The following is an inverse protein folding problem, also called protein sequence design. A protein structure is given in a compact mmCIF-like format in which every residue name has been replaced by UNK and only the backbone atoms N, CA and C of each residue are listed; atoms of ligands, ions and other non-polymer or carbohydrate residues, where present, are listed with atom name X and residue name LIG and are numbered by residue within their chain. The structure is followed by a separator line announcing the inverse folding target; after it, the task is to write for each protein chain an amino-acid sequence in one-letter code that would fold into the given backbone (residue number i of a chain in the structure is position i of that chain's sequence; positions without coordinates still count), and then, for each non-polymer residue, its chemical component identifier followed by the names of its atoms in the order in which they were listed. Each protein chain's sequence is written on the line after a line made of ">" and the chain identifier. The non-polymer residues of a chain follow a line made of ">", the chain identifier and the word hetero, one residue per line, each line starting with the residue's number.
data_IF_619130650337
#
_entry.id   IF_619130650337
#
_cell.length_a   1.000
_cell.length_b   1.000
_cell.length_c   1.000
_cell.angle_alpha   90.00
_cell.angle_beta   90.00
_cell.angle_gamma   90.00
#
_symmetry.space_group_name_H-M   'P 1'
#
loop_
_entity.id
_entity.type
_entity.pdbx_description
1 polymer ?
#
# COMPACT_ATOMS: atom_id res chain seq x y z
N UNK A 1 -18.28 8.60 -6.67
CA UNK A 1 -16.72 8.24 -5.82
C UNK A 1 -16.86 9.16 -4.38
N UNK A 2 -17.18 8.63 -3.71
CA UNK A 2 -17.03 9.34 -2.43
C UNK A 2 -16.12 9.21 -1.29
N UNK A 3 -15.68 10.55 -1.25
CA UNK A 3 -14.58 10.67 -0.27
C UNK A 3 -14.43 9.93 1.07
N UNK A 4 -14.25 8.90 1.31
CA UNK A 4 -13.99 8.67 2.67
C UNK A 4 -12.85 8.57 3.56
N UNK A 5 -12.70 9.32 4.76
CA UNK A 5 -11.73 9.60 5.53
C UNK A 5 -11.60 8.93 6.22
N UNK A 6 -10.43 7.83 6.01
CA UNK A 6 -10.22 6.68 6.86
C UNK A 6 -9.49 6.77 7.89
N UNK A 7 -9.98 6.23 9.70
CA UNK A 7 -9.17 6.39 10.47
C UNK A 7 -8.83 5.07 11.14
N UNK A 8 -7.65 4.25 11.24
CA UNK A 8 -7.50 3.25 11.79
C UNK A 8 -5.76 3.64 12.17
N UNK A 9 -5.96 2.80 12.93
CA UNK A 9 -4.80 2.51 14.10
C UNK A 9 -3.83 1.22 13.48
N UNK A 10 -3.16 1.80 12.11
CA UNK A 10 -2.28 0.06 11.43
C UNK A 10 -3.39 -0.85 10.70
N UNK A 11 -2.56 -1.80 10.72
CA UNK A 11 -3.26 -3.03 9.64
C UNK A 11 -4.01 -3.81 10.60
N UNK A 12 -5.23 -4.07 9.85
CA UNK A 12 -6.51 -4.73 10.56
C UNK A 12 -7.15 -6.33 9.79
N UNK A 13 -6.64 -7.47 10.49
CA UNK A 13 -7.03 -8.26 10.02
C UNK A 13 -8.64 -8.72 10.28
N UNK A 14 -9.46 -9.03 9.32
CA UNK A 14 -10.73 -9.58 9.48
C UNK A 14 -11.63 -10.21 9.07
N UNK A 15 -12.53 -10.83 9.43
CA UNK A 15 -13.73 -11.66 8.86
C UNK A 15 -15.01 -10.92 8.79
N UNK A 16 -15.58 -10.63 7.40
CA UNK A 16 -16.84 -9.86 7.09
C UNK A 16 -18.20 -10.85 7.65
N UNK A 17 -18.77 -10.10 8.29
CA UNK A 17 -20.14 -10.65 8.81
C UNK A 17 -21.27 -9.94 8.42
N UNK A 18 -22.04 -10.63 6.99
CA UNK A 18 -23.62 -10.05 6.76
C UNK A 18 -24.56 -10.68 6.91
N UNK A 19 -25.57 -9.63 7.81
CA UNK A 19 -26.90 -10.17 7.67
C UNK A 19 -27.20 -11.03 5.95
N UNK A 20 -27.18 -10.03 5.23
CA UNK A 20 -28.01 -10.55 4.09
C UNK A 20 -26.96 -11.64 3.31
N UNK A 21 -27.90 -12.81 2.66
CA UNK A 21 -27.57 -13.88 2.59
C UNK A 21 -26.53 -13.94 1.50
N UNK A 22 -26.53 -12.84 0.17
CA UNK A 22 -25.65 -12.61 -0.42
C UNK A 22 -24.57 -12.53 -0.53
N UNK A 23 -23.91 -11.87 0.76
CA UNK A 23 -22.46 -12.22 0.91
C UNK A 23 -21.99 -12.80 2.06
N UNK A 24 -21.53 -13.83 1.32
CA UNK A 24 -20.79 -14.95 2.68
C UNK A 24 -19.50 -14.15 4.04
N UNK A 25 -19.45 -15.42 4.15
CA UNK A 25 -18.12 -14.86 5.29
C UNK A 25 -16.79 -14.93 4.39
N UNK A 26 -15.95 -13.78 4.58
CA UNK A 26 -14.56 -13.38 3.29
C UNK A 26 -13.46 -13.03 4.54
N UNK A 27 -12.40 -12.90 3.92
CA UNK A 27 -11.41 -13.02 4.85
C UNK A 27 -10.54 -11.55 4.44
N UNK A 28 -10.62 -10.21 5.37
CA UNK A 28 -9.32 -9.64 4.42
C UNK A 28 -8.60 -8.90 5.30
N UNK A 29 -7.13 -8.24 4.64
CA UNK A 29 -6.59 -7.57 5.33
C UNK A 29 -6.86 -5.75 5.30
N UNK A 30 -6.75 -5.15 5.93
CA UNK A 30 -7.24 -3.75 5.91
C UNK A 30 -5.76 -2.85 6.05
N UNK A 31 -5.14 -2.70 5.33
CA UNK A 31 -3.89 -1.46 5.27
C UNK A 31 -3.78 -0.42 6.28
N UNK A 32 -2.79 0.32 6.27
CA UNK A 32 -2.60 1.23 7.38
C UNK A 32 -4.33 3.12 6.63
N UNK A 33 -3.34 2.31 5.06
CA UNK A 33 -4.32 3.68 4.40
C UNK A 33 -5.67 3.78 4.15
N UNK A 34 -6.08 2.26 4.18
CA UNK A 34 -7.60 2.17 4.04
C UNK A 34 -7.59 1.43 2.71
N UNK A 35 -6.79 0.49 2.46
CA UNK A 35 -7.28 -0.20 1.19
C UNK A 35 -7.33 -1.60 1.98
N UNK A 36 -8.47 -2.28 1.36
CA UNK A 36 -8.48 -3.18 1.88
C UNK A 36 -8.35 -4.86 0.69
N UNK A 37 -7.68 -5.84 0.87
CA UNK A 37 -6.68 -7.04 0.56
C UNK A 37 -7.53 -8.08 0.82
N UNK A 38 -8.28 -8.74 -0.38
CA UNK A 38 -9.15 -9.62 0.29
C UNK A 38 -7.97 -11.03 0.10
N UNK A 39 -8.59 -12.02 1.17
CA UNK A 39 -7.64 -13.63 0.85
C UNK A 39 -8.40 -14.50 0.92
N UNK A 40 -8.04 -15.82 0.18
CA UNK A 40 -9.03 -16.46 -0.12
C UNK A 40 -9.65 -17.43 0.90
N UNK A 41 -8.54 -17.92 2.16
CA UNK A 41 -8.55 -19.02 3.22
C UNK A 41 -7.42 -18.30 4.44
N UNK A 42 -8.06 -19.03 5.52
CA UNK A 42 -7.36 -18.88 7.07
C UNK A 42 -5.68 -19.10 6.19
N UNK A 43 -5.30 -20.61 5.84
CA UNK A 43 -4.31 -21.20 5.40
C UNK A 43 -3.27 -19.52 4.50
N UNK A 44 -3.55 -18.76 3.62
CA UNK A 44 -3.17 -17.83 2.98
C UNK A 44 -2.72 -16.66 4.36
N UNK A 45 -3.47 -16.53 4.98
CA UNK A 45 -3.73 -15.41 6.31
C UNK A 45 -2.57 -15.84 7.27
N UNK A 46 -2.32 -17.52 7.19
CA UNK A 46 -1.19 -17.75 8.25
C UNK A 46 -0.25 -17.42 7.88
N UNK A 47 0.08 -17.99 6.73
CA UNK A 47 1.24 -17.67 5.74
C UNK A 47 1.62 -16.29 5.48
N UNK A 48 0.99 -15.09 5.96
CA UNK A 48 1.19 -13.94 6.05
C UNK A 48 1.46 -13.44 7.60
N UNK A 49 1.49 -14.60 8.12
CA UNK A 49 1.76 -14.18 10.34
C UNK A 49 0.39 -13.19 10.38
N UNK A 50 -0.77 -13.57 10.00
CA UNK A 50 -2.21 -13.28 10.46
C UNK A 50 -2.45 -13.64 10.75
N UNK A 51 -3.45 -13.80 12.07
CA UNK A 51 -4.55 -14.88 13.00
C UNK A 51 -5.34 -13.73 13.66
N UNK A 52 -5.99 -14.51 14.05
CA UNK A 52 -7.30 -13.75 15.09
C UNK A 52 -7.54 -13.15 14.34
N UNK A 53 -8.70 -12.88 12.73
CA UNK A 53 -9.59 -12.36 12.41
C UNK A 53 -10.56 -11.40 13.51
N UNK A 54 -10.48 -10.06 13.54
CA UNK A 54 -11.70 -9.24 13.98
C UNK A 54 -13.04 -9.45 12.99
N UNK A 55 -14.06 -9.82 13.91
CA UNK A 55 -15.75 -9.65 13.18
C UNK A 55 -15.46 -7.88 12.84
N UNK A 56 -16.16 -7.49 11.43
CA UNK A 56 -16.34 -6.61 10.82
C UNK A 56 -17.57 -6.72 9.91
N UNK A 57 -18.44 -5.41 9.90
CA UNK A 57 -19.69 -5.52 9.40
C UNK A 57 -19.04 -5.06 7.88
N UNK A 58 -20.03 -5.55 7.15
CA UNK A 58 -20.18 -5.45 5.60
C UNK A 58 -20.47 -3.78 5.24
N UNK A 59 -21.11 -3.11 6.02
CA UNK A 59 -21.76 -1.82 5.14
C UNK A 59 -20.28 -1.09 5.83
N UNK A 60 -19.31 -1.24 6.49
CA UNK A 60 -17.94 -0.26 6.68
C UNK A 60 -16.92 -0.68 5.65
N UNK A 61 -16.93 -1.89 5.64
CA UNK A 61 -15.54 -2.17 4.83
C UNK A 61 -16.27 -2.23 3.26
N UNK A 62 -17.28 -2.28 2.84
CA UNK A 62 -17.36 -2.22 1.32
C UNK A 62 -17.13 -0.20 1.03
N UNK A 63 -17.02 0.43 2.12
CA UNK A 63 -16.30 1.68 1.73
C UNK A 63 -15.05 2.16 1.70
N UNK A 64 -14.34 1.00 2.14
CA UNK A 64 -12.85 1.03 1.66
C UNK A 64 -12.33 0.69 0.22
N UNK A 65 -11.49 1.12 -0.28
CA UNK A 65 -10.79 0.89 -1.36
C UNK A 65 -10.56 -0.17 -1.73
N UNK A 66 -11.11 -1.09 -3.04
CA UNK A 66 -10.60 -2.28 -3.09
C UNK A 66 -8.85 -2.65 -3.82
N UNK A 67 -8.24 -3.44 -2.82
CA UNK A 67 -7.08 -4.07 -3.64
C UNK A 67 -6.95 -5.18 -4.53
N UNK A 68 -5.83 -5.72 -4.84
CA UNK A 68 -5.96 -6.79 -4.94
C UNK A 68 -6.18 -8.13 -4.31
N UNK A 69 -6.48 -9.28 -4.59
CA UNK A 69 -6.30 -10.10 -3.43
C UNK A 69 -4.91 -10.95 -3.24
N UNK A 70 -4.48 -11.23 -2.25
CA UNK A 70 -3.51 -11.88 -1.25
C UNK A 70 -3.67 -13.45 -1.39
N UNK A 71 -2.92 -14.00 -2.48
CA UNK A 71 -3.19 -15.55 -2.62
C UNK A 71 -1.84 -15.68 -3.34
N UNK A 72 -1.15 -16.91 -2.88
CA UNK A 72 -0.16 -17.69 -3.60
C UNK A 72 -0.31 -17.31 -5.61
N UNK A 73 -0.91 -17.76 -6.39
CA UNK A 73 -1.33 -17.28 -7.46
C UNK A 73 -0.78 -16.28 -8.17
N UNK A 74 -1.75 -14.92 -7.02
CA UNK A 74 -1.11 -13.92 -7.63
C UNK A 74 0.32 -13.31 -7.19
N UNK A 75 0.80 -14.05 -6.18
CA UNK A 75 2.32 -13.62 -6.07
C UNK A 75 3.19 -14.37 -6.88
N UNK A 76 2.74 -15.29 -7.42
CA UNK A 76 3.62 -16.40 -8.72
C UNK A 76 3.98 -15.20 -9.64
N UNK A 77 2.84 -14.31 -10.04
CA UNK A 77 2.43 -13.46 -11.21
C UNK A 77 4.20 -12.87 -11.31
N UNK A 78 5.18 -12.98 -11.67
CA UNK A 78 6.18 -12.18 -11.57
C UNK A 78 6.09 -10.77 -12.03
N UNK A 79 6.31 -9.67 -11.21
CA UNK A 79 5.56 -8.33 -11.20
C UNK A 79 7.75 -8.39 -11.53
N UNK A 80 8.49 -7.71 -13.42
CA UNK A 80 9.90 -7.19 -13.49
C UNK A 80 9.58 -6.15 -12.27
N UNK A 81 10.48 -5.96 -11.48
CA UNK A 81 11.02 -5.20 -10.61
C UNK A 81 12.11 -4.16 -11.00
N UNK A 82 12.33 -3.38 -11.79
CA UNK A 82 13.41 -2.91 -11.97
C UNK A 82 14.78 -2.52 -11.18
N UNK A 83 15.58 -3.03 -11.60
CA UNK A 83 16.83 -2.84 -10.39
C UNK A 83 17.06 -1.70 -10.03
N UNK A 84 17.09 -1.68 -8.90
CA UNK A 84 17.36 -0.08 -8.05
C UNK A 84 18.30 0.55 -9.29
N UNK A 85 18.44 1.60 -9.64
CA UNK A 85 19.89 2.42 -10.32
C UNK A 85 20.99 2.69 -9.39
N UNK A 86 22.12 1.64 -9.78
CA UNK A 86 23.59 1.84 -8.70
C UNK A 86 24.09 3.28 -9.62
N UNK A 87 23.38 4.09 -10.11
CA UNK A 87 23.60 5.72 -10.13
C UNK A 87 22.58 6.43 -10.07
N UNK A 88 22.50 6.72 -8.82
CA UNK A 88 21.00 7.56 -8.46
C UNK A 88 21.62 9.39 -9.05
N UNK A 89 20.89 10.07 -10.04
CA UNK A 89 21.26 11.24 -10.15
C UNK A 89 20.68 12.07 -8.48
N UNK A 90 21.87 12.76 -8.08
CA UNK A 90 21.52 13.46 -7.24
C UNK A 90 20.55 14.64 -7.87
N UNK A 91 19.36 15.18 -7.26
CA UNK A 91 18.63 16.04 -7.17
C UNK A 91 18.66 17.43 -6.73
N UNK A 92 19.28 18.44 -7.60
CA UNK A 92 19.74 19.33 -6.99
C UNK A 92 21.11 20.03 -7.27
N UNK A 93 21.98 19.44 -8.57
CA UNK A 93 23.22 20.11 -8.67
C UNK A 93 23.40 21.67 -9.20
N UNK A 94 22.37 22.33 -8.87
CA UNK A 94 22.68 23.76 -9.48
C UNK A 94 23.25 24.50 -8.56
N UNK A 95 24.19 24.06 -8.14
CA UNK A 95 25.49 25.14 -8.19
C UNK A 95 25.43 26.46 -8.43
N UNK A 96 24.85 27.57 -8.28
CA UNK A 96 24.77 28.68 -9.28
C UNK A 96 26.03 28.95 -8.98
N UNK A 97 26.71 29.49 -10.02
CA UNK A 97 28.27 29.82 -10.00
C UNK A 97 28.36 31.50 -9.42
N UNK A 98 28.83 31.46 -8.22
CA UNK A 98 29.18 32.70 -7.77
C UNK A 98 30.10 33.62 -8.58
N UNK A 99 29.56 34.47 -9.13
CA UNK A 99 30.11 35.38 -10.60
C UNK A 99 31.18 36.42 -9.73
N UNK A 100 32.37 36.15 -9.53
CA UNK A 100 33.22 37.49 -9.20
C UNK A 100 34.59 36.88 -8.59
N UNK A 101 35.24 36.83 -9.45
CA UNK A 101 36.64 37.77 -9.27
C UNK A 101 38.00 37.70 -10.21
N UNK A 102 37.66 38.67 -11.82
CA UNK A 102 38.53 38.58 -12.59
C UNK A 102 39.59 39.55 -11.95
N UNK A 103 40.78 39.05 -11.90
CA UNK A 103 42.01 39.63 -11.62
C UNK A 103 42.48 40.73 -12.37
N UNK A 104 42.14 42.09 -12.10
CA UNK A 104 43.03 43.06 -12.80
C UNK A 104 44.58 43.03 -12.77
N UNK A 105 44.61 42.89 -14.56
CA UNK A 105 46.09 43.64 -14.43
C UNK A 105 46.15 44.94 -15.50
N UNK A 106 47.18 45.93 -15.36
CA UNK A 106 47.59 46.77 -16.36
C UNK A 106 47.38 48.42 -15.66
N UNK A 107 48.75 48.78 -15.54
CA UNK A 107 48.51 50.41 -15.39
C UNK A 107 49.57 50.71 -14.36
#
# INVERSE_FOLDING_TARGET
>A
TGDATVYIDGGQYIRLQSPDPRYGESLYYIDPQGVRYGLPDEETAAKLGLSAPRTAPWQVVSLLVDGPVLSQLAALVEHDTLPSNPNPRRVGGDSAIPVGATNGGGG
#
